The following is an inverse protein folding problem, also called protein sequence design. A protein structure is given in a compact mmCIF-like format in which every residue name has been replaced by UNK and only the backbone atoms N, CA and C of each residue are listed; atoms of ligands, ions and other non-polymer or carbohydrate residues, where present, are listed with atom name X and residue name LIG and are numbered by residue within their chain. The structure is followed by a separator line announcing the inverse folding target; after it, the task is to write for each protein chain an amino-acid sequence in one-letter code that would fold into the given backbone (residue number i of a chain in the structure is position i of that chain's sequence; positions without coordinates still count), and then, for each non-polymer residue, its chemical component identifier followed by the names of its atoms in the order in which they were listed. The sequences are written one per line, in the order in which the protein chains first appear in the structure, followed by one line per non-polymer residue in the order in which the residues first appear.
data_IF_484731785870
#
_entry.id   IF_484731785870
#
_cell.length_a   1.000
_cell.length_b   1.000
_cell.length_c   1.000
_cell.angle_alpha   90.00
_cell.angle_beta   90.00
_cell.angle_gamma   90.00
#
_symmetry.space_group_name_H-M   'P 1'
#
loop_
_entity.id
_entity.type
_entity.pdbx_description
1 polymer ?
#
# COMPACT_ATOMS: atom_id res chain seq x y z
N UNK A 1 11.11 11.38 -8.91
CA UNK A 1 11.89 10.14 -9.06
C UNK A 1 11.63 10.17 -10.28
N UNK A 2 12.94 10.05 -11.38
CA UNK A 2 12.91 10.43 -12.98
C UNK A 2 11.76 9.26 -13.45
N UNK A 3 11.55 9.68 -14.42
CA UNK A 3 11.07 8.15 -15.30
C UNK A 3 12.22 7.55 -15.58
N UNK A 4 12.17 6.70 -15.09
CA UNK A 4 13.12 4.97 -16.14
C UNK A 4 12.47 4.81 -17.00
N UNK A 5 13.21 5.39 -18.12
CA UNK A 5 13.08 4.59 -19.43
C UNK A 5 12.89 2.76 -19.64
N UNK A 6 11.61 3.00 -20.07
CA UNK A 6 11.46 1.08 -20.09
C UNK A 6 12.54 0.74 -21.33
N UNK A 7 13.72 0.57 -21.37
CA UNK A 7 14.39 -0.18 -22.24
C UNK A 7 15.80 -0.26 -21.58
N UNK A 8 16.32 -0.40 -19.96
CA UNK A 8 17.11 -1.00 -19.50
C UNK A 8 17.14 -2.07 -19.02
N UNK A 9 15.74 -3.15 -19.43
CA UNK A 9 15.61 -4.38 -19.03
C UNK A 9 16.21 -5.45 -18.90
N UNK A 10 17.57 -5.82 -19.88
CA UNK A 10 18.24 -6.39 -20.33
C UNK A 10 19.94 -6.36 -20.58
N UNK A 11 20.53 -6.21 -19.34
CA UNK A 11 22.32 -6.36 -19.86
C UNK A 11 22.26 -7.23 -20.28
N UNK A 12 21.65 -8.77 -20.25
CA UNK A 12 21.47 -10.20 -20.63
C UNK A 12 20.71 -10.66 -21.74
N UNK A 13 19.78 -10.02 -22.00
CA UNK A 13 18.34 -9.87 -22.75
C UNK A 13 17.32 -11.10 -21.53
N UNK A 14 17.68 -11.64 -20.09
CA UNK A 14 16.88 -11.86 -19.41
C UNK A 14 16.55 -11.19 -18.17
N UNK A 15 15.03 -11.16 -18.16
CA UNK A 15 14.21 -10.84 -16.92
C UNK A 15 13.89 -11.76 -15.66
N UNK A 16 14.16 -10.98 -14.47
CA UNK A 16 13.52 -12.24 -13.56
C UNK A 16 12.40 -11.35 -12.38
N UNK A 17 11.80 -12.56 -11.97
CA UNK A 17 10.84 -11.36 -10.99
C UNK A 17 10.87 -12.75 -9.92
N UNK A 18 11.03 -12.96 -8.33
CA UNK A 18 11.27 -13.69 -7.44
C UNK A 18 10.20 -13.12 -6.29
N UNK A 19 9.28 -13.77 -6.15
CA UNK A 19 8.01 -14.00 -4.89
C UNK A 19 8.37 -15.17 -3.92
N UNK A 20 8.05 -14.51 -2.35
CA UNK A 20 7.78 -15.35 -1.47
C UNK A 20 6.64 -15.14 -0.70
N UNK A 21 6.29 -16.66 -0.61
CA UNK A 21 4.60 -16.32 0.42
C UNK A 21 5.62 -16.98 1.50
N UNK A 22 5.62 -16.22 2.60
CA UNK A 22 5.59 -16.36 4.03
C UNK A 22 4.97 -17.32 4.35
N UNK A 23 3.37 -17.54 4.09
CA UNK A 23 2.64 -18.48 5.07
C UNK A 23 2.92 -20.09 4.53
N UNK A 24 3.63 -20.18 3.31
CA UNK A 24 3.99 -21.71 2.77
C UNK A 24 5.30 -21.36 2.51
N UNK A 25 5.92 -20.69 3.52
CA UNK A 25 7.41 -20.42 3.29
C UNK A 25 8.26 -20.97 2.01
N UNK A 26 7.92 -20.36 0.87
CA UNK A 26 7.78 -20.96 -0.32
C UNK A 26 8.77 -19.60 -1.23
N UNK A 27 9.74 -19.70 -1.76
CA UNK A 27 10.34 -18.73 -2.85
C UNK A 27 10.01 -19.19 -4.27
N UNK A 28 9.47 -18.44 -5.25
CA UNK A 28 9.21 -18.84 -6.37
C UNK A 28 9.54 -17.72 -7.70
N UNK A 29 10.78 -18.32 -8.16
CA UNK A 29 12.10 -17.49 -9.14
C UNK A 29 11.35 -17.78 -10.55
N UNK A 30 10.39 -16.66 -11.09
CA UNK A 30 10.02 -16.78 -12.95
C UNK A 30 10.92 -16.04 -13.75
N UNK A 31 11.61 -16.50 -14.71
CA UNK A 31 12.57 -15.39 -15.35
C UNK A 31 12.16 -16.21 -16.98
N UNK A 32 12.24 -14.99 -17.73
CA UNK A 32 11.63 -14.58 -18.94
C UNK A 32 12.71 -13.45 -20.22
N UNK A 33 12.67 -13.84 -21.23
CA UNK A 33 12.68 -15.06 -22.00
C UNK A 33 14.11 -16.08 -21.56
N UNK A 34 13.24 -17.27 -22.01
CA UNK A 34 14.53 -18.04 -21.69
C UNK A 34 13.58 -19.02 -22.97
N UNK A 35 14.64 -19.56 -23.90
CA UNK A 35 14.28 -21.07 -24.68
C UNK A 35 14.82 -22.22 -24.15
N UNK A 36 15.64 -22.06 -23.22
CA UNK A 36 16.61 -23.10 -22.90
C UNK A 36 16.77 -22.71 -21.00
N UNK A 37 16.91 -24.67 -20.53
CA UNK A 37 16.73 -24.34 -19.15
C UNK A 37 18.76 -23.74 -18.73
N UNK A 38 18.85 -22.51 -17.89
CA UNK A 38 20.05 -22.09 -17.14
C UNK A 38 21.20 -23.58 -17.22
N UNK A 39 22.15 -23.01 -17.71
CA UNK A 39 23.55 -24.25 -17.75
C UNK A 39 24.28 -23.57 -16.66
N UNK A 40 23.57 -23.13 -15.75
CA UNK A 40 24.44 -23.06 -14.34
C UNK A 40 23.60 -22.12 -13.40
N UNK A 41 22.73 -23.09 -12.46
CA UNK A 41 21.58 -22.09 -11.58
C UNK A 41 22.44 -22.81 -9.71
N UNK A 42 22.99 -22.01 -9.02
CA UNK A 42 23.59 -22.33 -8.24
C UNK A 42 23.15 -21.48 -6.90
N UNK A 43 22.37 -21.89 -5.62
CA UNK A 43 22.84 -21.08 -5.05
C UNK A 43 23.88 -20.57 -4.24
N UNK A 44 23.84 -19.44 -3.82
CA UNK A 44 25.36 -18.29 -3.75
C UNK A 44 25.39 -18.29 -1.99
N UNK A 45 24.43 -18.19 -1.75
CA UNK A 45 23.77 -18.15 -0.51
C UNK A 45 22.56 -18.14 0.28
N UNK A 46 22.13 -17.64 1.63
CA UNK A 46 20.46 -18.10 1.30
C UNK A 46 19.68 -17.49 1.45
N UNK A 47 20.43 -16.07 0.56
CA UNK A 47 19.45 -15.27 -0.27
C UNK A 47 19.68 -14.83 -1.62
N UNK A 48 20.75 -15.46 -2.35
CA UNK A 48 21.19 -15.11 -3.39
C UNK A 48 21.68 -16.33 -4.06
N UNK A 49 21.22 -16.25 -5.51
CA UNK A 49 21.43 -17.50 -6.75
C UNK A 49 22.27 -16.72 -7.22
N UNK A 50 23.24 -17.56 -8.37
CA UNK A 50 23.75 -17.40 -9.46
C UNK A 50 23.46 -18.42 -9.85
N UNK A 51 23.51 -17.17 -11.69
CA UNK A 51 22.65 -18.15 -12.62
C UNK A 51 23.73 -17.99 -14.04
N UNK A 52 24.03 -18.59 -14.72
CA UNK A 52 23.84 -18.40 -16.27
C UNK A 52 23.29 -18.81 -16.94
N UNK A 53 22.93 -18.29 -18.29
CA UNK A 53 21.81 -18.86 -19.18
C UNK A 53 22.37 -19.86 -20.44
N UNK A 54 23.41 -19.45 -20.91
CA UNK A 54 24.38 -20.11 -21.21
C UNK A 54 25.74 -20.28 -20.51
N UNK A 55 26.83 -21.56 -21.16
CA UNK A 55 28.05 -21.46 -20.73
C UNK A 55 29.25 -20.26 -20.76
N UNK A 56 28.43 -19.71 -21.52
CA UNK A 56 29.41 -18.44 -22.48
C UNK A 56 28.59 -17.00 -22.04
N UNK A 57 27.57 -17.25 -21.36
CA UNK A 57 26.89 -15.84 -21.16
C UNK A 57 27.52 -15.26 -19.85
N UNK A 58 27.57 -14.01 -19.55
CA UNK A 58 28.11 -13.68 -18.31
C UNK A 58 27.44 -13.79 -17.08
N UNK A 59 27.99 -14.61 -16.18
CA UNK A 59 27.01 -14.50 -15.22
C UNK A 59 26.69 -13.54 -14.08
N UNK A 60 25.54 -13.58 -13.52
CA UNK A 60 24.71 -12.69 -12.88
C UNK A 60 24.31 -13.63 -11.33
N UNK A 61 24.18 -12.43 -10.30
CA UNK A 61 23.22 -12.59 -9.22
C UNK A 61 21.95 -12.29 -9.11
N UNK A 62 20.84 -13.29 -8.36
CA UNK A 62 19.63 -12.55 -8.36
C UNK A 62 19.65 -12.51 -7.09
N UNK A 63 18.99 -11.51 -6.73
CA UNK A 63 18.96 -11.05 -5.02
C UNK A 63 17.14 -12.24 -4.86
N UNK A 64 17.20 -12.81 -3.70
CA UNK A 64 16.11 -13.54 -3.46
C UNK A 64 14.91 -12.46 -2.39
N UNK A 65 14.04 -12.97 -2.30
CA UNK A 65 12.98 -11.94 -1.61
C UNK A 65 12.74 -12.43 0.18
N UNK A 66 13.61 -13.21 -0.08
CA UNK A 66 13.47 -13.91 1.64
C UNK A 66 15.08 -15.41 1.44
N UNK A 67 15.13 -15.28 2.56
CA UNK A 67 15.90 -17.01 3.10
C UNK A 67 15.55 -18.14 2.46
N UNK A 68 16.16 -18.43 1.94
CA UNK A 68 16.46 -20.24 1.77
C UNK A 68 16.52 -20.86 2.77
N UNK A 69 15.37 -22.21 2.73
CA UNK A 69 16.23 -23.05 3.58
C UNK A 69 17.31 -23.58 3.86
N UNK A 70 18.06 -24.07 4.94
CA UNK A 70 19.08 -24.85 5.41
C UNK A 70 19.12 -25.85 4.13
N UNK A 71 18.23 -26.79 3.93
CA UNK A 71 17.90 -27.99 3.56
C UNK A 71 18.06 -27.94 2.21
N UNK A 72 17.51 -26.63 1.44
CA UNK A 72 17.72 -26.41 0.08
C UNK A 72 18.86 -26.83 -0.85
N UNK A 73 19.08 -27.57 -1.82
CA UNK A 73 19.89 -27.52 -2.71
C UNK A 73 21.11 -26.71 -2.90
N UNK A 74 22.29 -26.85 -3.16
CA UNK A 74 23.21 -26.23 -3.60
C UNK A 74 23.06 -26.06 -5.32
N UNK A 75 23.08 -26.63 -6.14
CA UNK A 75 22.37 -26.67 -7.44
C UNK A 75 20.61 -26.83 -7.49
N UNK A 76 20.09 -26.02 -8.45
CA UNK A 76 19.08 -25.63 -8.74
C UNK A 76 18.22 -25.97 -9.75
N UNK A 77 19.03 -26.39 -10.88
CA UNK A 77 18.96 -27.17 -11.93
C UNK A 77 17.77 -27.74 -12.49
N UNK A 78 18.17 -28.91 -11.59
CA UNK A 78 16.95 -30.41 -11.45
C UNK A 78 15.59 -30.04 -11.46
N UNK A 79 15.31 -28.91 -10.31
CA UNK A 79 14.06 -28.27 -9.81
C UNK A 79 13.20 -26.66 -10.22
N UNK A 80 13.74 -26.67 -11.66
CA UNK A 80 14.07 -25.63 -12.84
C UNK A 80 12.90 -26.28 -14.12
N UNK A 81 11.55 -25.61 -13.86
CA UNK A 81 10.76 -26.43 -15.16
C UNK A 81 10.41 -25.16 -16.31
N UNK A 82 10.91 -25.48 -17.44
CA UNK A 82 10.82 -24.58 -18.71
C UNK A 82 9.56 -24.77 -19.24
N UNK A 83 9.16 -23.58 -19.91
CA UNK A 83 7.60 -23.53 -20.37
C UNK A 83 8.12 -22.56 -21.84
N UNK A 84 8.48 -23.87 -22.89
CA UNK A 84 8.70 -23.16 -23.93
C UNK A 84 7.92 -22.67 -24.92
N UNK A 85 6.69 -22.67 -24.61
CA UNK A 85 5.17 -21.70 -25.50
C UNK A 85 5.54 -20.59 -24.48
N UNK A 86 5.45 -19.62 -23.44
CA UNK A 86 5.65 -18.75 -22.95
C UNK A 86 7.12 -18.20 -22.75
N UNK A 87 8.08 -19.02 -23.34
CA UNK A 87 10.07 -18.89 -23.24
C UNK A 87 9.82 -18.34 -21.67
N UNK A 88 9.65 -18.72 -20.82
CA UNK A 88 9.31 -18.67 -19.37
C UNK A 88 9.90 -19.77 -18.52
N UNK A 89 10.65 -19.27 -17.39
CA UNK A 89 11.06 -20.84 -16.91
C UNK A 89 10.87 -20.20 -15.27
N UNK A 90 10.99 -21.62 -14.29
CA UNK A 90 9.97 -21.11 -12.71
C UNK A 90 10.78 -22.42 -11.90
N UNK A 91 11.34 -21.66 -10.78
CA UNK A 91 11.95 -22.69 -10.16
C UNK A 91 11.11 -21.98 -8.77
N UNK A 92 10.78 -23.54 -8.09
CA UNK A 92 10.44 -23.32 -6.62
C UNK A 92 11.55 -23.95 -5.70
N UNK A 93 11.98 -22.84 -4.63
CA UNK A 93 12.69 -22.57 -3.76
C UNK A 93 12.01 -22.75 -1.88
N UNK A 94 13.03 -23.79 -1.58
CA UNK A 94 11.53 -23.45 0.18
C UNK A 94 12.53 -22.80 1.22
N UNK A 95 11.61 -22.01 1.48
CA UNK A 95 12.26 -21.04 2.50
C UNK A 95 12.18 -20.98 3.88
N UNK A 96 13.10 -20.24 4.36
CA UNK A 96 13.23 -20.18 5.64
C UNK A 96 12.03 -19.79 6.59
N UNK A 97 11.46 -20.35 7.73
CA UNK A 97 10.22 -20.11 8.14
C UNK A 97 10.06 -18.66 8.91
N UNK A 98 10.19 -17.24 7.88
CA UNK A 98 10.07 -15.89 8.87
C UNK A 98 9.06 -15.49 9.44
N UNK A 99 9.53 -14.78 10.89
CA UNK A 99 8.25 -14.62 11.69
C UNK A 99 7.73 -13.68 10.95
N UNK A 100 6.39 -13.31 10.75
CA UNK A 100 5.66 -11.95 10.46
C UNK A 100 6.06 -10.32 10.70
N UNK A 101 6.31 -10.41 9.84
CA UNK A 101 7.00 -8.64 10.29
C UNK A 101 5.88 -8.17 10.65
N UNK A 102 5.47 -7.12 11.85
CA UNK A 102 4.82 -6.83 12.54
C UNK A 102 4.21 -5.29 11.65
N UNK A 103 2.78 -5.02 11.72
CA UNK A 103 2.37 -4.22 10.69
C UNK A 103 3.16 -3.08 11.38
N UNK A 104 2.97 -1.83 10.48
CA UNK A 104 3.74 -0.58 10.65
C UNK A 104 3.18 0.37 9.95
N UNK A 105 1.91 1.22 10.50
CA UNK A 105 1.49 2.20 9.73
C UNK A 105 2.18 3.27 9.67
N UNK A 106 1.78 3.65 8.58
CA UNK A 106 2.47 5.20 7.72
C UNK A 106 2.12 6.36 8.26
N UNK A 107 3.21 7.20 9.18
CA UNK A 107 2.98 8.58 9.61
C UNK A 107 2.05 8.66 10.33
N UNK A 108 2.75 7.33 11.96
CA UNK A 108 1.92 7.72 12.95
C UNK A 108 2.31 8.84 13.87
N UNK A 109 1.36 9.06 14.81
CA UNK A 109 1.44 10.54 15.55
C UNK A 109 2.68 10.04 16.36
N UNK A 110 3.24 9.77 16.63
CA UNK A 110 4.75 9.57 16.49
C UNK A 110 6.20 9.93 15.98
N UNK A 111 5.75 10.07 15.09
CA UNK A 111 6.37 10.45 13.52
C UNK A 111 5.81 11.64 13.46
N UNK A 112 4.86 12.35 13.45
CA UNK A 112 4.51 13.29 13.00
C UNK A 112 4.63 14.27 14.29
N UNK A 113 5.25 14.01 15.85
CA UNK A 113 5.92 14.64 16.80
C UNK A 113 7.17 14.82 16.63
N UNK A 114 7.32 13.90 16.21
CA UNK A 114 8.84 13.96 15.71
C UNK A 114 9.54 14.88 14.77
N UNK A 115 8.52 15.56 13.94
CA UNK A 115 8.70 16.48 12.73
C UNK A 115 8.53 17.69 13.21
N UNK A 116 9.59 18.87 12.90
CA UNK A 116 9.18 20.64 12.73
C UNK A 116 8.06 21.16 11.95
N UNK A 117 7.99 20.09 10.90
CA UNK A 117 6.31 21.06 10.07
C UNK A 117 6.06 19.80 8.72
N UNK A 118 4.68 19.94 8.96
CA UNK A 118 3.63 19.33 7.83
C UNK A 118 3.75 20.06 6.93
N UNK A 119 4.11 19.70 5.65
CA UNK A 119 4.13 19.86 4.06
C UNK A 119 3.70 19.16 3.25
N UNK A 120 3.11 20.16 2.15
CA UNK A 120 2.29 19.70 1.18
C UNK A 120 3.64 18.67 -0.09
N UNK A 121 3.36 17.11 -0.16
CA UNK A 121 4.58 16.20 -0.34
C UNK A 121 5.13 16.77 -2.39
N UNK A 122 4.21 17.71 -2.93
CA UNK A 122 4.44 18.23 -4.23
C UNK A 122 5.64 19.27 -4.27
N UNK A 123 4.99 20.11 -3.17
CA UNK A 123 5.82 21.35 -3.32
C UNK A 123 6.30 21.82 -1.92
N UNK A 124 6.18 21.03 -1.06
CA UNK A 124 6.82 21.73 0.37
C UNK A 124 6.16 22.67 0.99
N UNK A 125 5.38 23.43 0.82
CA UNK A 125 4.60 24.67 1.44
C UNK A 125 4.12 24.01 2.90
N UNK A 126 4.39 24.68 3.68
CA UNK A 126 3.59 24.05 5.29
C UNK A 126 2.33 24.24 5.16
N UNK A 127 1.76 23.50 5.60
CA UNK A 127 -0.20 23.37 5.36
C UNK A 127 -0.09 23.88 7.39
N UNK A 128 0.46 23.45 8.16
CA UNK A 128 0.26 23.26 9.70
C UNK A 128 0.83 24.58 10.17
N UNK A 129 -0.01 25.03 11.73
CA UNK A 129 0.83 25.83 12.19
C UNK A 129 1.73 25.03 13.18
N UNK A 130 2.74 25.87 13.55
CA UNK A 130 3.20 25.41 14.79
C UNK A 130 2.86 24.98 16.07
N UNK A 131 3.78 24.10 16.89
CA UNK A 131 3.29 23.73 17.69
C UNK A 131 2.15 22.61 18.25
N UNK A 132 2.07 21.96 17.46
CA UNK A 132 0.53 21.35 17.48
C UNK A 132 1.05 20.06 17.53
N UNK A 133 0.54 18.96 18.80
CA UNK A 133 0.59 17.51 19.21
C UNK A 133 -0.65 16.62 18.53
N UNK A 134 -0.15 15.58 18.55
CA UNK A 134 -0.85 14.67 17.58
C UNK A 134 -0.56 13.54 18.71
N UNK A 135 -1.89 12.63 18.15
CA UNK A 135 -2.30 11.72 18.46
C UNK A 135 -2.72 10.88 17.83
N UNK A 136 -2.65 9.17 17.94
CA UNK A 136 -3.66 8.45 17.16
C UNK A 136 -4.66 8.16 17.60
N UNK A 137 -5.55 8.19 16.61
CA UNK A 137 -7.00 7.56 16.92
C UNK A 137 -6.29 5.97 16.79
N UNK A 138 -7.33 5.67 17.79
CA UNK A 138 -8.23 3.72 17.26
C UNK A 138 -8.57 3.55 15.89
N UNK A 139 -8.89 2.23 15.64
CA UNK A 139 -9.31 2.21 14.02
C UNK A 139 -10.21 2.66 14.11
N UNK A 140 -10.28 2.91 11.95
CA UNK A 140 -11.27 3.48 12.20
C UNK A 140 -12.94 3.06 12.15
N UNK A 141 -13.26 1.89 12.35
CA UNK A 141 -14.11 1.45 13.13
C UNK A 141 -14.77 1.04 14.74
N UNK A 142 -13.62 1.74 15.30
CA UNK A 142 -13.59 1.63 16.68
C UNK A 142 -15.02 1.85 17.39
N UNK A 143 -16.15 3.00 16.45
CA UNK A 143 -16.92 2.81 17.29
C UNK A 143 -18.29 1.40 17.39
N UNK A 144 -17.81 0.95 15.76
CA UNK A 144 -18.82 -0.29 15.74
C UNK A 144 -18.46 -1.55 16.71
N UNK A 145 -17.10 -1.68 16.68
CA UNK A 145 -16.55 -2.54 18.18
C UNK A 145 -17.52 -2.17 19.41
N UNK A 146 -17.93 -1.16 19.61
CA UNK A 146 -18.42 -1.23 21.32
C UNK A 146 -19.47 -1.66 20.72
N UNK A 147 -20.05 -1.75 19.96
CA UNK A 147 -21.38 -2.68 19.35
C UNK A 147 -21.51 -4.08 19.91
N UNK A 148 -20.50 -4.51 19.42
CA UNK A 148 -19.90 -5.96 19.38
C UNK A 148 -19.36 -6.16 20.78
N UNK A 149 -19.05 -5.15 21.84
CA UNK A 149 -18.26 -5.36 23.20
C UNK A 149 -19.18 -6.06 24.39
N UNK A 150 -20.59 -5.65 23.97
CA UNK A 150 -21.70 -6.37 25.15
C UNK A 150 -22.52 -7.51 24.94
N UNK A 151 -22.04 -8.23 25.90
CA UNK A 151 -23.10 -9.78 25.09
C UNK A 151 -24.58 -9.21 25.71
N UNK A 152 -24.51 -8.41 26.35
CA UNK A 152 -26.17 -7.68 26.99
C UNK A 152 -26.09 -6.08 26.82
N UNK A 153 -27.07 -5.28 26.12
CA UNK A 153 -27.26 -4.07 26.06
C UNK A 153 -27.88 -4.26 27.55
N UNK A 154 -27.32 -3.68 28.43
CA UNK A 154 -27.72 -3.07 29.90
C UNK A 154 -28.69 -2.45 29.51
N UNK A 155 -30.05 -3.30 30.17
CA UNK A 155 -31.57 -2.95 30.35
C UNK A 155 -31.57 -1.38 30.63
N UNK A 156 -32.45 -0.76 30.19
CA UNK A 156 -33.19 1.04 29.56
C UNK A 156 -33.83 0.52 31.07
N UNK A 157 -33.86 0.17 32.41
CA UNK A 157 -34.52 0.38 32.88
C UNK A 157 -34.34 0.84 34.52
N UNK A 158 -33.25 2.06 34.42
CA UNK A 158 -32.88 2.85 35.78
C UNK A 158 -32.13 3.98 34.84
N UNK A 159 -33.22 5.26 35.27
CA UNK A 159 -33.12 6.22 34.62
C UNK A 159 -31.83 7.12 35.47
N UNK A 160 -30.74 7.02 34.49
CA UNK A 160 -29.52 7.79 35.34
C UNK A 160 -29.22 8.24 33.62
N UNK A 161 -30.16 9.28 33.27
CA UNK A 161 -29.81 10.28 32.46
C UNK A 161 -27.79 10.89 32.75
N UNK A 162 -26.78 11.00 31.32
CA UNK A 162 -25.50 10.88 31.19
C UNK A 162 -24.86 10.40 32.06
N UNK A 163 -23.59 9.84 31.57
CA UNK A 163 -22.20 9.68 32.34
C UNK A 163 -21.16 8.69 31.19
N UNK A 164 -21.73 7.39 30.85
CA UNK A 164 -20.52 6.60 30.31
C UNK A 164 -20.58 5.86 28.73
N UNK A 165 -21.71 6.60 28.11
CA UNK A 165 -21.45 6.07 26.92
C UNK A 165 -20.37 6.76 25.88
N UNK A 166 -19.16 6.67 26.09
CA UNK A 166 -18.14 7.29 24.82
C UNK A 166 -18.84 7.88 23.80
N UNK A 167 -19.38 9.54 24.02
CA UNK A 167 -20.29 10.01 22.35
C UNK A 167 -19.08 9.79 21.41
N UNK A 168 -19.53 9.65 19.90
CA UNK A 168 -19.40 9.55 18.89
C UNK A 168 -18.41 11.49 18.96
N UNK A 169 -18.96 11.96 19.25
CA UNK A 169 -18.41 13.31 19.41
C UNK A 169 -16.99 13.49 20.40
N UNK A 170 -16.37 12.52 21.39
CA UNK A 170 -15.84 12.20 21.96
C UNK A 170 -14.36 12.34 21.39
N UNK A 171 -13.86 12.04 20.10
CA UNK A 171 -12.59 12.05 19.68
C UNK A 171 -12.64 12.73 18.29
N UNK A 172 -13.25 14.30 18.60
CA UNK A 172 -12.44 15.49 18.00
C UNK A 172 -11.42 16.09 18.15
N UNK A 173 -10.71 16.51 17.23
CA UNK A 173 -9.46 17.52 17.12
C UNK A 173 -9.59 18.86 17.82
N UNK A 174 -9.08 19.36 18.65
CA UNK A 174 -9.31 20.56 19.33
C UNK A 174 -7.77 21.62 18.84
N UNK A 175 -7.80 22.48 19.11
CA UNK A 175 -6.89 23.97 18.67
C UNK A 175 -5.49 22.89 19.36
N UNK A 176 -4.28 23.10 18.34
CA UNK A 176 -3.35 22.58 18.49
C UNK A 176 -3.38 21.35 19.05
N UNK A 177 -4.07 20.26 18.86
CA UNK A 177 -4.20 19.22 19.10
C UNK A 177 -4.69 18.17 17.35
N UNK A 178 -3.83 17.90 16.49
CA UNK A 178 -4.40 17.00 15.66
C UNK A 178 -4.49 15.79 15.82
N UNK A 179 -5.30 14.91 15.52
CA UNK A 179 -5.85 13.29 15.47
C UNK A 179 -5.21 12.53 14.30
N UNK A 180 -4.62 11.42 14.20
CA UNK A 180 -3.85 10.84 13.26
C UNK A 180 -5.25 9.53 13.01
N UNK A 181 -5.49 9.72 12.10
CA UNK A 181 -6.65 8.58 11.56
C UNK A 181 -5.19 7.19 10.69
N UNK A 182 -5.94 6.57 10.34
CA UNK A 182 -5.13 5.51 9.14
C UNK A 182 -5.10 6.16 7.94
N UNK A 183 -5.36 6.98 7.30
CA UNK A 183 -4.86 7.65 6.27
C UNK A 183 -4.85 9.29 5.97
N UNK A 184 -5.79 9.77 7.12
CA UNK A 184 -5.73 10.96 7.53
C UNK A 184 -5.33 12.13 8.52
N UNK A 185 -4.62 13.06 8.55
CA UNK A 185 -4.72 13.76 9.94
C UNK A 185 -5.58 15.02 9.93
N UNK A 186 -6.40 14.81 11.38
CA UNK A 186 -7.64 15.45 11.47
C UNK A 186 -7.27 16.63 12.15
N UNK A 187 -7.30 17.92 11.80
CA UNK A 187 -7.51 19.37 12.84
C UNK A 187 -8.06 19.94 12.35
N UNK A 188 -8.64 21.41 13.50
CA UNK A 188 -9.43 21.95 13.46
C UNK A 188 -9.07 23.19 12.07
N UNK A 189 -9.83 24.17 11.66
CA UNK A 189 -9.32 24.88 10.58
C UNK A 189 -8.63 26.53 11.18
N UNK A 190 -8.46 26.16 12.23
CA UNK A 190 -7.74 27.38 13.27
C UNK A 190 -6.39 27.14 13.20
N UNK A 191 -5.91 25.81 12.98
CA UNK A 191 -4.48 25.23 12.99
C UNK A 191 -3.83 25.67 11.82
N UNK A 192 -4.70 25.11 10.51
CA UNK A 192 -4.24 24.98 9.62
C UNK A 192 -3.86 26.52 9.01
N UNK A 193 -2.60 26.60 8.32
CA UNK A 193 -2.44 28.01 7.41
C UNK A 193 -3.50 28.06 5.82
N UNK A 194 -4.43 28.76 6.68
CA UNK A 194 -5.26 29.00 5.49
C UNK A 194 -4.97 29.88 4.03
N UNK A 195 -4.02 30.85 4.29
CA UNK A 195 -3.59 31.53 3.03
C UNK A 195 -2.47 30.28 2.05
N UNK A 196 -2.73 29.13 2.72
CA UNK A 196 -1.76 27.94 2.23
C UNK A 196 -2.44 27.29 1.61
N UNK A 197 -3.92 27.31 1.37
CA UNK A 197 -5.12 26.22 1.28
C UNK A 197 -6.50 27.11 0.22
N UNK A 198 -7.04 26.23 -0.76
CA UNK A 198 -8.28 26.60 -1.13
C UNK A 198 -9.17 25.22 -0.89
N UNK A 199 -10.55 25.91 -0.25
CA UNK A 199 -11.70 24.74 -0.14
C UNK A 199 -12.63 25.07 -1.45
N UNK A 200 -12.76 24.12 -1.61
CA UNK A 200 -13.70 24.04 -3.23
C UNK A 200 -15.37 24.14 -2.21
N UNK A 201 -16.20 24.78 -3.56
CA UNK A 201 -17.28 24.79 -3.03
C UNK A 201 -18.36 23.80 -3.56
N UNK A 202 -17.89 22.86 -4.26
CA UNK A 202 -18.68 21.66 -4.46
C UNK A 202 -18.88 20.92 -3.28
N UNK A 203 -20.06 19.55 -2.99
CA UNK A 203 -19.64 18.59 -2.38
C UNK A 203 -18.61 17.70 -3.01
N UNK A 204 -18.19 16.41 -2.68
CA UNK A 204 -17.38 17.18 -1.01
C UNK A 204 -16.30 18.35 -1.26
N UNK A 205 -16.37 18.71 -0.21
CA UNK A 205 -15.79 19.90 0.17
C UNK A 205 -14.24 19.74 0.01
N UNK A 206 -13.52 19.49 -0.95
CA UNK A 206 -12.13 18.65 -1.02
C UNK A 206 -11.14 19.94 -1.02
N UNK A 207 -10.00 19.89 -0.11
CA UNK A 207 -9.26 21.16 -0.01
C UNK A 207 -7.65 21.02 -0.48
N UNK A 208 -7.67 22.35 -1.50
CA UNK A 208 -5.91 21.80 -2.39
C UNK A 208 -5.22 23.22 -1.79
N UNK A 209 -3.80 22.34 -1.95
CA UNK A 209 -2.62 23.77 -1.89
C UNK A 209 -3.04 24.56 -2.29
N UNK A 210 -2.99 25.86 -1.65
CA UNK A 210 -3.06 26.73 -2.69
C UNK A 210 -1.60 27.80 -4.02
N UNK A 211 -0.64 26.88 -4.03
CA UNK A 211 0.92 26.92 -4.50
C UNK A 211 0.69 25.90 -5.43
N UNK A 212 0.35 24.93 -5.39
CA UNK A 212 0.42 23.62 -6.68
C UNK A 212 -0.62 23.37 -6.80
N UNK A 213 -1.92 23.31 -6.64
CA UNK A 213 -3.53 23.18 -6.63
C UNK A 213 -3.03 21.32 -6.34
N UNK A 214 -2.49 20.83 -5.32
CA UNK A 214 -2.51 19.18 -4.97
C UNK A 214 -4.13 19.41 -3.99
N UNK A 215 -4.39 18.34 -4.14
CA UNK A 215 -5.25 18.28 -3.40
C UNK A 215 -4.45 17.31 -1.56
N UNK A 216 -4.68 18.36 -0.90
CA UNK A 216 -4.44 18.09 0.41
C UNK A 216 -5.25 17.46 1.35
N UNK A 217 -6.29 17.55 1.24
CA UNK A 217 -7.56 16.73 2.17
C UNK A 217 -9.08 17.05 1.77
N UNK A 218 -9.94 16.99 2.80
CA UNK A 218 -11.20 17.34 2.67
C UNK A 218 -11.61 17.82 3.64
N UNK A 219 -12.66 18.96 3.70
CA UNK A 219 -13.28 19.28 5.17
C UNK A 219 -14.44 18.19 5.34
N UNK A 220 -14.31 17.70 7.11
CA UNK A 220 -15.27 17.04 7.31
C UNK A 220 -16.68 17.31 7.17
N UNK A 221 -17.61 15.89 6.97
CA UNK A 221 -19.03 15.85 6.56
C UNK A 221 -19.95 16.37 7.68
N UNK A 222 -19.48 16.17 8.57
CA UNK A 222 -20.29 16.46 9.84
C UNK A 222 -19.95 17.38 10.71
N UNK A 223 -18.63 18.23 10.78
CA UNK A 223 -18.55 19.62 11.28
C UNK A 223 -17.02 20.08 10.24
N UNK A 224 -17.54 21.39 9.67
CA UNK A 224 -17.39 22.23 8.62
C UNK A 224 -15.70 22.68 9.41
N UNK A 225 -15.60 23.18 10.80
CA UNK A 225 -14.49 23.57 11.23
C UNK A 225 -13.36 22.72 11.01
N UNK A 226 -13.77 21.39 11.09
CA UNK A 226 -12.73 20.45 11.03
C UNK A 226 -12.15 19.79 9.68
N UNK A 227 -10.93 19.81 9.23
CA UNK A 227 -10.04 19.50 8.07
C UNK A 227 -9.33 17.93 8.02
N UNK A 228 -9.42 16.99 7.32
CA UNK A 228 -8.86 16.01 7.15
C UNK A 228 -7.98 15.86 6.34
N UNK A 229 -6.60 16.28 6.75
CA UNK A 229 -5.64 16.08 5.53
C UNK A 229 -4.85 14.95 5.31
N UNK A 230 -5.25 14.58 4.31
CA UNK A 230 -4.39 13.41 3.12
C UNK A 230 -3.04 13.12 3.28
N UNK A 231 -2.98 11.79 4.50
CA UNK A 231 -1.50 11.64 4.69
C UNK A 231 -0.70 11.21 3.22
N UNK A 232 -1.19 10.88 1.93
CA UNK A 232 -0.48 10.31 1.24
C UNK A 232 -0.37 11.85 0.09
N UNK A 233 -0.50 12.88 0.43
CA UNK A 233 -0.29 14.00 0.29
C UNK A 233 0.55 15.12 1.12
N UNK A 234 1.24 14.24 1.73
CA UNK A 234 1.74 15.20 2.84
C UNK A 234 3.19 14.57 3.25
N UNK A 235 4.27 15.57 3.55
CA UNK A 235 5.54 15.10 3.73
C UNK A 235 5.76 15.69 5.31
N UNK A 236 6.94 15.23 5.70
CA UNK A 236 7.27 15.57 7.13
C UNK A 236 8.62 15.88 7.27
N UNK A 237 9.14 17.35 7.37
CA UNK A 237 10.22 17.79 8.06
C UNK A 237 10.74 17.28 9.28
N UNK A 238 11.95 16.65 9.28
CA UNK A 238 12.35 15.91 10.44
C UNK A 238 12.72 17.21 11.31
N UNK A 239 12.77 16.99 12.94
CA UNK A 239 12.99 18.16 13.55
C UNK A 239 14.96 18.13 13.48
N UNK A 240 15.51 17.19 13.20
CA UNK A 240 16.87 16.61 13.25
C UNK A 240 17.87 17.29 12.30
N UNK A 241 18.48 18.03 12.83
CA UNK A 241 19.56 18.59 11.41
C UNK A 241 20.74 17.60 11.14
N UNK A 242 20.41 16.60 10.46
CA UNK A 242 21.68 16.09 9.33
C UNK A 242 21.53 16.27 8.58
N UNK A 243 23.05 17.12 7.93
CA UNK A 243 23.24 17.92 6.47
C UNK A 243 22.96 17.06 5.09
N UNK A 244 21.72 15.95 5.30
CA UNK A 244 20.62 15.48 4.44
C UNK A 244 19.41 15.32 5.44
N UNK A 245 18.35 16.61 4.97
CA UNK A 245 17.22 16.57 5.28
C UNK A 245 16.34 15.35 4.26
N UNK A 246 16.38 14.14 4.92
CA UNK A 246 15.06 13.26 4.08
C UNK A 246 14.05 13.53 4.91
N UNK A 247 12.88 13.85 3.85
CA UNK A 247 11.83 14.38 3.80
C UNK A 247 10.86 12.86 4.20
N UNK A 248 10.16 12.72 5.10
CA UNK A 248 9.65 11.69 5.49
C UNK A 248 8.01 11.70 4.60
N UNK A 249 7.86 10.91 3.70
CA UNK A 249 6.97 10.69 2.70
C UNK A 249 6.26 8.91 2.72
N UNK A 250 5.16 8.44 1.84
CA UNK A 250 5.01 7.58 1.83
C UNK A 250 4.11 7.22 0.43
N UNK A 251 4.27 6.86 -0.94
CA UNK A 251 3.48 6.57 -1.92
C UNK A 251 1.62 6.61 -1.43
N UNK A 252 0.60 6.50 -2.37
CA UNK A 252 -0.43 6.25 -1.77
C UNK A 252 -0.95 5.04 -2.04
N UNK A 253 -0.15 3.96 -2.65
CA UNK A 253 -0.14 2.63 -3.03
C UNK A 253 0.07 1.84 -1.31
N UNK A 254 0.70 2.39 -0.86
CA UNK A 254 0.47 2.16 0.98
C UNK A 254 -0.18 2.02 1.99
N UNK A 255 -0.83 3.65 1.60
CA UNK A 255 -2.41 3.92 2.10
C UNK A 255 -3.42 3.03 1.93
N UNK A 256 -3.69 2.90 0.52
CA UNK A 256 -4.58 2.35 -0.42
C UNK A 256 -4.38 0.48 0.47
N UNK A 257 -3.11 -0.03 0.63
CA UNK A 257 -2.80 -1.53 1.18
C UNK A 257 -3.53 -0.94 2.57
N UNK A 258 -3.14 -0.87 3.32
CA UNK A 258 -3.24 -0.13 4.75
C UNK A 258 -4.74 0.17 4.75
N UNK A 259 -5.48 0.60 4.09
CA UNK A 259 -7.06 0.14 4.09
C UNK A 259 -7.80 -0.62 3.99
N UNK A 260 -6.95 -1.08 2.94
CA UNK A 260 -7.73 -2.67 2.77
C UNK A 260 -7.68 -3.67 3.58
N UNK A 261 -6.12 -3.68 4.29
CA UNK A 261 -5.86 -4.68 5.22
C UNK A 261 -7.48 -4.27 6.81
N UNK A 262 -7.02 -2.85 6.85
CA UNK A 262 -7.90 -3.00 8.09
C UNK A 262 -9.33 -3.04 7.83
N UNK A 263 -9.73 -3.15 6.48
CA UNK A 263 -11.27 -4.06 6.48
C UNK A 263 -11.23 -5.22 6.24
N UNK A 264 -10.12 -5.92 5.42
CA UNK A 264 -9.78 -7.68 5.70
C UNK A 264 -9.52 -7.72 7.34
N UNK A 265 -9.36 -6.98 8.27
CA UNK A 265 -9.20 -7.99 9.40
C UNK A 265 -10.73 -7.39 9.94
N UNK A 266 -11.34 -6.73 9.95
CA UNK A 266 -12.72 -6.17 10.39
C UNK A 266 -14.24 -7.29 9.90
N UNK A 267 -14.00 -6.99 8.58
CA UNK A 267 -15.17 -7.78 7.77
C UNK A 267 -14.93 -8.81 7.02
N UNK A 268 -13.39 -9.35 7.11
CA UNK A 268 -12.72 -10.77 6.76
C UNK A 268 -13.07 -10.67 5.26
N UNK A 269 -13.40 -9.65 4.20
CA UNK A 269 -13.49 -9.88 2.27
C UNK A 269 -12.12 -9.59 2.40
N UNK A 270 -12.20 -10.05 1.05
CA UNK A 270 -11.16 -10.10 -0.06
C UNK A 270 -11.03 -8.95 -1.12
N UNK A 271 -12.76 -8.75 -1.18
CA UNK A 271 -12.58 -8.09 -2.68
C UNK A 271 -13.81 -6.74 -2.08
N UNK A 272 -13.28 -5.60 -2.75
CA UNK A 272 -13.20 -4.42 -2.76
C UNK A 272 -13.94 -3.54 -3.96
N UNK A 273 -15.12 -2.73 -4.19
CA UNK A 273 -15.10 -2.30 -5.08
C UNK A 273 -14.39 -0.49 -5.11
N UNK A 274 -13.58 -0.24 -5.97
CA UNK A 274 -13.14 1.08 -5.81
C UNK A 274 -13.89 2.29 -6.47
N UNK A 275 -14.18 3.24 -5.80
CA UNK A 275 -15.24 4.18 -5.67
C UNK A 275 -14.67 5.44 -6.27
N UNK A 276 -14.96 6.61 -6.83
CA UNK A 276 -15.00 7.85 -6.32
C UNK A 276 -15.42 8.52 -5.20
N UNK A 277 -14.76 9.26 -4.60
CA UNK A 277 -15.48 10.04 -3.10
C UNK A 277 -16.56 11.28 -4.03
N UNK A 278 -17.69 10.85 -4.10
CA UNK A 278 -18.89 11.01 -4.37
C UNK A 278 -20.41 10.92 -3.98
N UNK A 279 -21.05 11.98 -4.05
CA UNK A 279 -22.59 11.54 -3.43
C UNK A 279 -23.10 10.34 -3.89
N UNK A 280 -22.85 9.93 -5.44
CA UNK A 280 -23.31 8.73 -5.57
C UNK A 280 -22.22 7.64 -5.88
N UNK A 281 -22.58 6.10 -5.19
CA UNK A 281 -21.29 5.27 -5.25
C UNK A 281 -20.89 5.10 -5.89
N UNK A 282 -20.86 5.43 -7.16
CA UNK A 282 -20.35 4.68 -8.75
C UNK A 282 -19.37 3.99 -8.22
N UNK A 283 -18.87 2.34 -8.89
CA UNK A 283 -18.06 1.23 -8.45
C UNK A 283 -16.89 1.35 -10.02
N UNK A 284 -15.87 1.93 -10.09
CA UNK A 284 -15.37 2.30 -11.09
C UNK A 284 -14.50 1.34 -11.51
N UNK A 285 -13.90 0.63 -10.25
CA UNK A 285 -12.72 -1.08 -10.62
C UNK A 285 -13.00 -1.61 -9.59
N UNK A 286 -12.78 -2.95 -9.98
CA UNK A 286 -13.32 -3.84 -8.91
C UNK A 286 -11.80 -4.80 -8.21
N UNK A 287 -11.26 -4.87 -7.10
CA UNK A 287 -9.98 -5.84 -6.66
C UNK A 287 -10.19 -6.36 -5.55
N UNK A 288 -9.19 -7.84 -6.05
CA UNK A 288 -9.46 -9.17 -5.22
C UNK A 288 -7.85 -9.41 -4.54
N UNK A 289 -7.73 -9.14 -3.19
CA UNK A 289 -6.91 -9.11 -2.64
C UNK A 289 -6.73 -10.52 -2.52
N UNK A 290 -5.62 -11.17 -3.17
CA UNK A 290 -5.25 -12.86 -3.91
C UNK A 290 -4.38 -13.02 -2.29
N UNK A 291 -3.29 -12.14 -2.65
CA UNK A 291 -2.32 -12.63 -1.27
C UNK A 291 -2.01 -10.94 -0.21
N UNK A 292 -2.46 -11.00 0.70
CA UNK A 292 -2.23 -9.58 1.73
C UNK A 292 -0.68 -9.54 2.20
N UNK A 293 0.49 -10.40 2.08
CA UNK A 293 1.54 -10.34 2.21
C UNK A 293 2.42 -11.29 1.55
N UNK A 294 2.79 -10.50 0.50
CA UNK A 294 4.35 -11.28 -0.10
C UNK A 294 5.61 -10.43 -0.27
N UNK A 295 6.77 -10.89 -0.15
CA UNK A 295 7.89 -10.36 -0.34
C UNK A 295 8.48 -10.51 -1.99
N UNK A 296 8.71 -9.73 -2.46
CA UNK A 296 8.94 -9.93 -4.28
C UNK A 296 10.15 -9.15 -4.50
N UNK A 297 11.26 -9.58 -5.37
CA UNK A 297 12.55 -8.74 -6.33
C UNK A 297 12.69 -8.92 -7.96
N UNK A 298 12.62 -8.67 -8.13
CA UNK A 298 12.90 -8.71 -9.96
C UNK A 298 14.06 -7.75 -9.96
N UNK A 299 14.15 -7.62 -11.66
CA UNK A 299 15.46 -6.63 -12.12
C UNK A 299 15.17 -5.26 -11.63
N UNK A 300 13.79 -4.79 -11.69
CA UNK A 300 13.47 -3.45 -11.09
C UNK A 300 13.66 -3.17 -9.70
N UNK A 301 13.36 -4.05 -8.70
CA UNK A 301 13.33 -4.01 -7.70
C UNK A 301 14.35 -4.87 -6.76
N UNK A 302 15.36 -4.55 -6.53
CA UNK A 302 16.68 -5.68 -6.18
C UNK A 302 16.33 -6.16 -5.04
N UNK A 303 15.93 -4.92 -4.25
CA UNK A 303 15.46 -4.77 -2.36
C UNK A 303 14.30 -5.40 -2.20
N UNK A 304 14.73 -6.88 -1.34
CA UNK A 304 13.27 -7.19 -0.88
C UNK A 304 12.22 -6.29 -0.67
N UNK A 305 11.10 -6.53 -1.40
CA UNK A 305 9.92 -5.24 -1.28
C UNK A 305 8.74 -6.28 -0.72
N UNK A 306 7.99 -5.67 0.70
CA UNK A 306 6.69 -6.18 0.86
C UNK A 306 5.68 -5.36 -0.31
N UNK A 307 4.85 -6.78 -0.47
CA UNK A 307 3.60 -6.24 -1.57
C UNK A 307 2.27 -7.01 -1.10
N UNK A 308 1.09 -6.41 -1.74
CA UNK A 308 0.04 -7.08 -1.30
C UNK A 308 -0.07 -7.71 -3.17
N UNK A 309 -0.55 -8.73 -3.43
CA UNK A 309 -1.03 -9.03 -4.24
C UNK A 309 -1.86 -8.77 -4.77
N UNK A 310 -2.58 -8.19 -5.61
CA UNK A 310 -4.14 -7.92 -6.01
C UNK A 310 -4.15 -8.53 -7.40
N UNK A 311 -6.23 -8.49 -7.88
CA UNK A 311 -6.34 -8.52 -9.42
C UNK A 311 -7.10 -7.82 -8.97
N UNK A 312 -7.24 -6.99 -10.25
CA UNK A 312 -8.12 -6.16 -10.51
C UNK A 312 -9.11 -6.19 -12.19
N UNK A 313 -9.54 -5.12 -12.15
CA UNK A 313 -10.50 -5.75 -13.47
C UNK A 313 -11.62 -4.43 -13.36
N UNK A 314 -11.63 -3.02 -14.41
CA UNK A 314 -12.55 -2.19 -14.22
C UNK A 314 -13.88 -2.82 -15.28
N UNK A 315 -13.89 -4.30 -15.62
CA UNK A 315 -15.20 -4.69 -16.43
C UNK A 315 -16.59 -5.19 -15.66
N UNK A 316 -17.78 -4.50 -15.41
CA UNK A 316 -18.54 -4.65 -14.51
C UNK A 316 -19.23 -6.33 -14.19
N UNK A 317 -19.09 -6.89 -15.56
CA UNK A 317 -19.43 -8.10 -15.89
C UNK A 317 -18.85 -9.20 -15.51
N UNK A 318 -17.92 -8.98 -15.12
CA UNK A 318 -16.67 -9.83 -14.51
C UNK A 318 -16.78 -9.95 -12.72
N UNK A 319 -17.82 -8.99 -12.52
CA UNK A 319 -18.21 -9.05 -11.36
C UNK A 319 -19.53 -9.63 -10.84
N UNK A 320 -20.22 -9.72 -11.47
CA UNK A 320 -21.41 -9.94 -11.63
C UNK A 320 -22.15 -11.72 -10.79
N UNK A 321 -21.18 -11.64 -9.41
CA UNK A 321 -21.51 -12.52 -8.39
C UNK A 321 -21.50 -11.73 -7.14
N UNK A 322 -22.45 -10.79 -6.46
CA UNK A 322 -22.62 -10.69 -5.65
C UNK A 322 -21.22 -10.57 -3.97
N UNK A 323 -19.95 -10.05 -4.52
CA UNK A 323 -18.80 -10.29 -4.28
C UNK A 323 -18.09 -9.59 -3.68
N UNK A 324 -18.21 -8.18 -4.27
CA UNK A 324 -17.47 -6.72 -3.21
C UNK A 324 -18.52 -6.51 -2.38
N UNK A 325 -18.48 -6.94 -1.09
CA UNK A 325 -19.14 -6.41 0.47
C UNK A 325 -18.57 -5.33 0.52
N UNK A 326 -17.45 -4.94 0.33
CA UNK A 326 -16.96 -3.33 0.55
C UNK A 326 -16.67 -2.48 -0.40
N UNK A 327 -16.70 -1.68 -0.26
CA UNK A 327 -16.20 -0.19 -1.10
C UNK A 327 -15.24 0.85 -0.66
N UNK A 328 -14.43 0.97 -1.64
CA UNK A 328 -13.12 1.87 -0.79
C UNK A 328 -13.01 3.18 -1.78
N UNK A 329 -14.02 4.71 -0.97
CA UNK A 329 -13.92 5.53 -1.29
C UNK A 329 -12.20 6.38 -1.52
N UNK A 330 -11.76 7.06 -2.63
CA UNK A 330 -11.00 7.73 -2.90
C UNK A 330 -11.14 9.15 -3.66
N UNK A 331 -10.48 10.01 -3.31
CA UNK A 331 -10.75 11.60 -4.32
C UNK A 331 -10.22 10.87 -5.91
N UNK A 332 -10.81 11.79 -6.71
CA UNK A 332 -10.51 11.54 -7.97
C UNK A 332 -9.19 11.51 -8.77
N UNK A 333 -8.31 12.25 -7.92
CA UNK A 333 -6.90 12.28 -8.25
C UNK A 333 -5.94 11.30 -7.81
N UNK A 334 -6.45 10.60 -6.29
CA UNK A 334 -5.95 9.51 -6.01
C UNK A 334 -6.46 8.35 -6.54
N UNK A 335 -7.70 8.27 -7.15
CA UNK A 335 -8.07 7.26 -8.03
C UNK A 335 -7.27 7.18 -9.26
N UNK A 336 -7.17 8.02 -10.30
CA UNK A 336 -6.11 8.28 -11.27
C UNK A 336 -4.72 7.67 -11.29
N UNK A 337 -4.33 7.95 -10.12
CA UNK A 337 -2.78 7.64 -8.99
C UNK A 337 -2.76 6.17 -9.04
N UNK A 338 -3.75 5.56 -8.15
CA UNK A 338 -3.63 4.41 -8.08
C UNK A 338 -4.32 3.74 -9.14
N UNK A 339 -4.85 3.22 -9.84
CA UNK A 339 -5.10 2.62 -11.54
C UNK A 339 -3.32 3.23 -12.38
N UNK A 340 -2.85 4.01 -12.19
CA UNK A 340 -1.86 4.68 -12.99
C UNK A 340 -0.64 3.33 -12.16
N UNK A 341 -0.50 3.22 -10.93
CA UNK A 341 0.21 2.30 -10.00
C UNK A 341 -0.22 0.68 -10.32
N UNK A 342 -1.23 0.22 -10.62
CA UNK A 342 -1.60 -1.15 -10.82
C UNK A 342 -0.95 -1.08 -12.15
N UNK A 343 -1.25 -0.84 -13.37
CA UNK A 343 -0.90 -0.77 -14.48
C UNK A 343 0.75 -0.75 -15.07
N UNK A 344 1.50 0.33 -14.03
CA UNK A 344 2.60 0.13 -13.99
C UNK A 344 3.27 -1.31 -13.50
N UNK A 345 2.71 -1.62 -12.37
CA UNK A 345 3.51 -2.93 -11.76
C UNK A 345 2.73 -3.65 -11.98
N UNK A 346 1.19 -4.06 -13.11
CA UNK A 346 1.53 -5.01 -13.71
C UNK A 346 2.61 -5.18 -14.98
N UNK A 347 3.20 -4.11 -15.97
CA UNK A 347 3.92 -4.34 -16.73
C UNK A 347 5.32 -4.88 -16.29
N UNK A 348 5.19 -4.68 -14.64
CA UNK A 348 6.59 -4.71 -14.21
C UNK A 348 6.33 -6.31 -14.04
N UNK A 349 5.51 -6.79 -14.04
CA UNK A 349 5.36 -8.48 -14.16
C UNK A 349 5.40 -8.98 -15.51
N UNK A 350 6.50 -10.26 -15.39
CA UNK A 350 6.33 -11.27 -16.64
C UNK A 350 5.19 -11.51 -17.34
N UNK A 351 4.94 -11.91 -18.69
CA UNK A 351 3.89 -12.12 -19.55
C UNK A 351 2.40 -12.78 -19.05
N UNK A 352 3.10 -13.70 -18.78
CA UNK A 352 2.48 -15.07 -18.33
C UNK A 352 1.68 -14.61 -16.25
N UNK A 353 2.27 -14.02 -15.83
CA UNK A 353 1.85 -13.51 -14.16
C UNK A 353 1.07 -12.42 -14.80
N UNK A 354 0.93 -11.58 -15.85
CA UNK A 354 0.20 -10.58 -15.90
C UNK A 354 -1.53 -10.78 -15.66
N UNK A 355 -1.88 -11.46 -15.80
CA UNK A 355 -3.25 -11.84 -15.95
C UNK A 355 -3.85 -13.42 -15.76
N UNK A 356 -5.08 -13.33 -14.61
CA UNK A 356 -5.32 -14.40 -14.08
C UNK A 356 -7.01 -14.75 -14.91
N UNK A 357 -6.96 -15.22 -16.15
CA UNK A 357 -8.54 -15.11 -16.53
C UNK A 357 -8.75 -13.99 -17.24
N UNK A 358 -9.86 -13.20 -16.56
CA UNK A 358 -10.54 -11.77 -16.83
C UNK A 358 -9.55 -11.24 -16.05
N UNK A 359 -8.84 -11.19 -14.71
CA UNK A 359 -8.60 -10.39 -13.85
C UNK A 359 -6.95 -9.68 -14.24
N UNK A 360 -6.26 -8.78 -14.27
CA UNK A 360 -5.07 -8.13 -14.07
C UNK A 360 -4.80 -8.00 -12.86
N UNK A 361 -3.11 -8.76 -12.85
CA UNK A 361 -2.62 -8.67 -11.90
C UNK A 361 -1.94 -8.02 -11.38
N UNK A 362 -1.56 -6.92 -10.18
CA UNK A 362 -0.69 -6.74 -9.70
C UNK A 362 -0.37 -6.54 -8.28
N UNK A 363 0.53 -5.59 -8.04
CA UNK A 363 1.41 -6.13 -6.51
C UNK A 363 1.34 -4.01 -6.24
N UNK A 364 0.83 -3.88 -4.91
CA UNK A 364 0.42 -3.00 -4.09
C UNK A 364 1.91 -2.84 -2.71
N UNK A 365 2.21 -1.80 -2.72
CA UNK A 365 3.72 -1.51 -2.04
C UNK A 365 2.76 -1.98 -0.76
N UNK A 366 3.96 -2.13 0.65
CA UNK A 366 3.01 -2.25 1.59
C UNK A 366 4.76 -1.98 2.71
N UNK A 367 4.76 -1.46 4.13
CA UNK A 367 5.73 -1.01 4.98
C UNK A 367 6.00 -2.65 5.40
#
# INVERSE_FOLDING_TARGET
MGYYDSNNWTQDGVAYYAELLPHISQITLTMWPLTVVPSHLTRLSSSKIYIKTTSDSAARTIVLPGRTAKDAPLSLQQSYQLNSNSKTGSLRVKAEREERKEHISPLPARQLSGCKSVQCSECGVVLLKDNMKYLDLPSENWYEMLDYWHCHKPDHQHGYEGGNAISRDALNPRKSLALVGLTYVMVVGDDICSERIKVSDTLPKMVACSACSCDVGIVDRLDQNIVKLYKWNLSLEPKSISNDITLCRYSLEIFVTEMLLEIIEFHSTHQFGIAALSDEETILCYLWVFNSDISYTSNIQQEPTRAMKVFYTEQPDVCNQEIATETVELPSSALNNIFKVLERRNKELPESLRAFGKWNVSLLHRL
#
